data_IF_470225971122
#
_entry.id   IF_470225971122
#
_cell.length_a   1.000
_cell.length_b   1.000
_cell.length_c   1.000
_cell.angle_alpha   90.00
_cell.angle_beta   90.00
_cell.angle_gamma   90.00
#
_symmetry.space_group_name_H-M   'P 1'
#
loop_
_entity.id
_entity.type
_entity.pdbx_description
1 polymer ?
#
# COMPACT_ATOMS: atom_id res chain seq x y z
N UNK A 1 19.07 -9.86 -13.07
CA UNK A 1 17.92 -10.40 -12.35
C UNK A 1 18.46 -11.77 -12.05
N UNK A 2 17.54 -12.67 -10.87
CA UNK A 2 17.58 -14.10 -10.59
C UNK A 2 16.10 -14.22 -11.12
N UNK A 3 16.31 -15.25 -12.23
CA UNK A 3 14.84 -16.00 -12.53
C UNK A 3 13.87 -16.25 -11.61
N UNK A 4 12.58 -15.56 -11.35
CA UNK A 4 11.82 -15.64 -10.28
C UNK A 4 11.47 -17.31 -10.55
N UNK A 5 12.00 -18.24 -9.21
CA UNK A 5 12.00 -19.33 -8.78
C UNK A 5 10.49 -20.17 -7.98
N UNK A 6 10.17 -20.79 -7.72
CA UNK A 6 9.04 -21.64 -7.10
C UNK A 6 8.06 -20.75 -6.58
N UNK A 7 7.62 -20.01 -5.57
CA UNK A 7 6.29 -19.50 -5.51
C UNK A 7 6.03 -17.97 -6.28
N UNK A 8 7.44 -17.40 -5.38
CA UNK A 8 7.63 -16.09 -6.54
C UNK A 8 7.27 -16.06 -7.93
N UNK A 9 8.24 -17.04 -8.45
CA UNK A 9 7.13 -17.53 -10.10
C UNK A 9 5.88 -17.58 -10.49
N UNK A 10 5.30 -18.34 -9.45
CA UNK A 10 3.61 -18.80 -9.64
C UNK A 10 3.00 -17.29 -9.46
N UNK A 11 3.32 -16.63 -8.14
CA UNK A 11 2.95 -14.87 -8.29
C UNK A 11 3.25 -14.15 -8.69
N UNK A 12 4.37 -14.26 -9.65
CA UNK A 12 4.93 -13.08 -10.78
C UNK A 12 4.13 -12.03 -10.99
N UNK A 13 3.20 -12.18 -11.74
CA UNK A 13 1.86 -11.12 -12.23
C UNK A 13 1.06 -10.46 -10.84
N UNK A 14 1.09 -11.05 -9.79
CA UNK A 14 0.42 -10.43 -8.19
C UNK A 14 1.56 -9.55 -7.69
N UNK A 15 2.87 -10.37 -7.67
CA UNK A 15 4.07 -9.23 -7.38
C UNK A 15 4.15 -8.21 -7.97
N UNK A 16 4.25 -8.20 -8.95
CA UNK A 16 4.48 -7.10 -10.30
C UNK A 16 3.13 -6.15 -10.30
N UNK A 17 1.68 -6.53 -9.93
CA UNK A 17 0.98 -5.29 -9.38
C UNK A 17 1.08 -5.02 -7.93
N UNK A 18 1.56 -5.52 -7.19
CA UNK A 18 1.48 -5.03 -6.14
C UNK A 18 2.75 -4.22 -5.81
N UNK A 19 3.91 -4.17 -6.27
CA UNK A 19 4.80 -3.42 -7.10
C UNK A 19 4.17 -2.00 -7.21
N UNK A 20 3.58 -2.03 -8.51
CA UNK A 20 2.70 -0.86 -9.12
C UNK A 20 1.55 -0.35 -8.81
N UNK A 21 0.96 -0.73 -7.46
CA UNK A 21 0.42 0.39 -6.61
C UNK A 21 1.40 0.68 -5.77
N UNK A 22 2.36 0.98 -5.75
CA UNK A 22 3.48 1.38 -4.95
C UNK A 22 3.66 0.59 -3.03
N UNK A 23 3.93 -0.61 -2.83
CA UNK A 23 3.33 -0.98 -1.99
C UNK A 23 5.19 -1.30 -1.94
N UNK A 24 5.52 -1.40 -0.44
CA UNK A 24 7.15 -0.95 -0.18
C UNK A 24 7.57 -3.11 -0.54
N UNK A 25 7.62 -3.21 -1.60
CA UNK A 25 7.71 -4.05 -2.13
C UNK A 25 9.04 -3.98 -2.94
N UNK A 26 10.45 -3.72 -2.16
CA UNK A 26 11.71 -3.44 -3.04
C UNK A 26 12.17 -4.31 -3.32
N UNK A 27 12.31 -5.48 -3.07
CA UNK A 27 12.74 -6.98 -3.60
C UNK A 27 12.22 -7.37 -4.82
N UNK A 28 12.93 -7.95 -5.76
CA UNK A 28 11.97 -8.41 -7.10
C UNK A 28 12.21 -7.78 -7.77
N UNK A 29 12.66 -6.30 -7.70
CA UNK A 29 12.99 -4.65 -8.65
C UNK A 29 14.65 -5.05 -9.30
N UNK A 30 14.37 -4.62 -10.77
CA UNK A 30 15.75 -4.61 -11.17
C UNK A 30 16.59 -3.18 -10.71
N UNK A 31 15.71 -2.16 -9.86
CA UNK A 31 16.64 -0.78 -9.35
C UNK A 31 15.24 -0.81 -7.97
N UNK A 32 16.25 -1.25 -7.11
CA UNK A 32 15.86 -1.07 -5.69
C UNK A 32 15.64 0.46 -5.17
N UNK A 33 17.04 1.56 -5.68
CA UNK A 33 16.73 2.88 -5.17
C UNK A 33 15.52 3.63 -6.28
N UNK A 34 15.05 3.47 -7.34
CA UNK A 34 14.00 3.46 -8.20
C UNK A 34 13.00 3.62 -7.54
N UNK A 35 12.46 2.29 -7.05
CA UNK A 35 11.61 1.93 -6.81
C UNK A 35 10.79 2.18 -5.26
N UNK A 36 11.89 2.05 -4.09
CA UNK A 36 12.10 3.24 -3.12
C UNK A 36 11.70 4.56 -3.15
N UNK A 37 12.25 5.07 -3.99
CA UNK A 37 11.50 6.27 -4.26
C UNK A 37 9.96 6.47 -4.68
N UNK A 38 10.21 5.18 -5.79
CA UNK A 38 8.40 5.74 -6.29
C UNK A 38 7.51 4.90 -4.93
N UNK A 39 7.84 3.80 -4.47
CA UNK A 39 6.90 3.45 -3.47
C UNK A 39 6.95 4.62 -1.96
N UNK A 40 7.86 5.56 -2.11
CA UNK A 40 7.91 6.63 -1.15
C UNK A 40 7.00 7.71 -1.50
N UNK A 41 6.86 8.31 -2.52
CA UNK A 41 5.83 9.19 -3.34
C UNK A 41 4.60 8.47 -3.22
N UNK A 42 4.48 7.34 -3.70
CA UNK A 42 3.02 7.03 -3.83
C UNK A 42 2.65 7.26 -2.12
N UNK A 43 2.98 6.44 -1.13
CA UNK A 43 2.38 6.34 0.17
C UNK A 43 2.64 7.95 0.41
N UNK A 44 3.44 9.31 0.16
CA UNK A 44 3.41 10.35 0.94
C UNK A 44 1.61 10.69 0.11
N UNK A 45 1.53 10.48 -1.34
CA UNK A 45 0.34 10.90 -2.16
C UNK A 45 -1.02 10.42 -1.48
N UNK A 46 -0.75 9.09 -1.14
CA UNK A 46 -2.24 7.89 -0.12
C UNK A 46 -2.08 8.48 0.94
N UNK A 47 -1.59 8.96 1.84
CA UNK A 47 -1.41 9.08 3.05
C UNK A 47 -2.22 11.02 3.01
N UNK A 48 -1.32 12.12 2.00
CA UNK A 48 -1.83 13.43 2.07
C UNK A 48 -3.11 12.89 1.83
N UNK A 49 -3.78 12.24 0.94
CA UNK A 49 -5.00 12.29 0.31
C UNK A 49 -6.05 11.52 1.53
N UNK A 50 -5.14 11.12 2.03
CA UNK A 50 -6.37 10.43 3.36
C UNK A 50 -6.33 11.74 4.54
N UNK A 51 -5.44 12.27 4.85
CA UNK A 51 -5.07 13.30 5.78
C UNK A 51 -6.26 14.21 5.42
N UNK A 52 -6.17 14.53 3.95
CA UNK A 52 -7.39 15.87 3.51
C UNK A 52 -8.79 15.34 3.64
N UNK A 53 -9.32 14.24 3.39
CA UNK A 53 -10.73 13.37 3.83
C UNK A 53 -10.94 13.86 5.32
N UNK A 54 -9.60 13.52 6.03
CA UNK A 54 -10.05 13.48 7.68
C UNK A 54 -10.16 15.23 8.19
N UNK A 55 -9.68 16.11 7.66
CA UNK A 55 -9.78 17.64 7.56
C UNK A 55 -11.15 17.46 6.83
N UNK A 56 -12.06 17.08 5.85
CA UNK A 56 -12.57 17.38 5.24
C UNK A 56 -14.15 16.90 6.22
N UNK A 57 -14.12 15.51 6.31
CA UNK A 57 -14.82 14.91 7.41
C UNK A 57 -14.95 16.24 9.26
N UNK A 58 -13.88 16.77 9.48
CA UNK A 58 -13.88 17.50 10.60
C UNK A 58 -14.56 18.71 10.93
N UNK A 59 -14.03 19.75 9.02
CA UNK A 59 -14.78 20.92 8.57
C UNK A 59 -16.49 20.77 8.44
N UNK A 60 -16.61 19.22 7.88
CA UNK A 60 -18.34 19.53 7.49
C UNK A 60 -18.88 18.88 8.22
N UNK A 61 -18.27 18.69 10.12
CA UNK A 61 -19.23 17.89 11.06
C UNK A 61 -20.43 18.86 11.17
N UNK A 62 -20.44 19.60 11.25
CA UNK A 62 -21.90 20.40 11.75
C UNK A 62 -23.65 19.95 10.57
N UNK A 63 -23.42 19.53 9.53
CA UNK A 63 -24.84 18.25 8.98
C UNK A 63 -24.61 17.03 9.40
N UNK A 64 -25.29 16.53 9.51
CA UNK A 64 -25.73 14.97 9.93
C UNK A 64 -25.41 13.61 8.31
N UNK A 65 -25.96 14.62 7.94
CA UNK A 65 -25.76 13.38 6.65
C UNK A 65 -24.16 13.68 5.70
N UNK A 66 -23.85 14.63 5.66
CA UNK A 66 -22.49 14.97 5.36
C UNK A 66 -21.22 14.54 6.33
N UNK A 67 -21.53 14.42 7.65
CA UNK A 67 -20.98 13.71 8.57
C UNK A 67 -20.64 12.36 8.52
N UNK A 68 -22.06 11.49 7.94
CA UNK A 68 -22.48 10.19 8.17
C UNK A 68 -21.47 9.83 6.68
N UNK A 69 -22.09 10.49 5.72
CA UNK A 69 -20.95 10.41 3.94
C UNK A 69 -19.78 10.30 4.22
N UNK A 70 -18.87 11.73 4.99
CA UNK A 70 -17.70 11.33 4.97
C UNK A 70 -17.10 10.10 6.19
N UNK A 71 -17.85 10.36 6.87
CA UNK A 71 -17.49 8.87 7.84
C UNK A 71 -17.30 7.60 7.12
N UNK A 72 -18.68 7.54 6.40
CA UNK A 72 -18.38 5.84 5.81
C UNK A 72 -16.97 5.84 4.59
N UNK A 73 -16.77 6.98 4.32
CA UNK A 73 -15.86 7.46 2.65
C UNK A 73 -14.12 7.49 3.87
N UNK A 74 -14.11 8.13 5.11
CA UNK A 74 -12.45 8.19 5.44
C UNK A 74 -12.72 6.37 5.93
N UNK A 75 -13.81 5.52 6.80
CA UNK A 75 -13.69 4.34 7.62
C UNK A 75 -13.26 3.33 5.88
N UNK A 76 -14.24 3.43 4.63
CA UNK A 76 -13.70 2.66 3.61
C UNK A 76 -12.15 2.70 3.21
N UNK A 77 -11.57 3.59 2.95
CA UNK A 77 -10.21 4.29 2.61
C UNK A 77 -9.09 4.45 3.70
N UNK A 78 -9.67 3.59 5.30
CA UNK A 78 -8.84 3.47 6.48
C UNK A 78 -8.43 1.55 5.74
N UNK A 79 -9.09 1.08 5.12
CA UNK A 79 -8.79 -0.40 4.64
C UNK A 79 -7.16 -0.14 3.97
N UNK A 80 -7.45 0.10 2.82
CA UNK A 80 -6.57 0.09 2.02
C UNK A 80 -4.87 0.82 2.64
N UNK A 81 -5.11 2.44 3.16
CA UNK A 81 -4.17 2.90 3.60
C UNK A 81 -3.80 1.81 4.93
N UNK A 82 -4.13 1.24 5.87
CA UNK A 82 -3.36 0.43 6.69
C UNK A 82 -3.07 -1.14 6.57
N UNK A 83 -3.44 -1.45 5.06
CA UNK A 83 -2.90 -2.29 5.12
C UNK A 83 -1.60 -2.10 3.92
N UNK A 84 -1.16 -0.87 3.72
CA UNK A 84 -0.20 -0.25 2.89
C UNK A 84 0.88 -0.58 4.14
N UNK A 85 0.57 0.11 5.28
CA UNK A 85 1.65 0.43 5.95
C UNK A 85 1.73 -0.70 6.91
N UNK A 86 1.10 -1.76 7.09
CA UNK A 86 1.03 -3.20 7.38
C UNK A 86 2.46 -3.88 6.48
N UNK A 87 1.86 -3.64 5.16
CA UNK A 87 3.27 -4.35 4.27
C UNK A 87 4.89 -3.93 4.35
N UNK A 88 4.88 -2.21 4.91
CA UNK A 88 5.45 -1.70 4.94
C UNK A 88 6.72 -2.26 5.95
N UNK A 89 5.88 -2.27 7.52
CA UNK A 89 6.47 -2.50 8.85
C UNK A 89 7.07 -4.28 9.01
N UNK A 90 6.34 -4.62 7.98
CA UNK A 90 6.00 -6.76 8.01
C UNK A 90 6.92 -7.25 7.09
N UNK A 91 7.24 -6.49 6.25
CA UNK A 91 8.13 -6.90 5.03
C UNK A 91 8.57 -8.04 4.80
N UNK A 92 9.84 -8.05 5.66
CA UNK A 92 10.06 -9.34 6.15
C UNK A 92 9.74 -10.66 6.52
N UNK A 93 8.73 -10.53 6.87
CA UNK A 93 8.19 -11.63 7.05
C UNK A 93 7.31 -12.32 5.79
N UNK A 94 6.63 -10.86 4.74
CA UNK A 94 6.01 -11.96 3.58
C UNK A 94 7.19 -12.10 2.95
N UNK A 95 8.49 -11.55 2.94
CA UNK A 95 9.51 -12.29 1.95
C UNK A 95 9.70 -13.46 2.84
N UNK A 96 9.83 -13.71 3.68
CA UNK A 96 10.44 -14.96 4.16
C UNK A 96 9.08 -16.05 4.02
N UNK A 97 8.16 -15.59 3.48
CA UNK A 97 6.82 -16.85 3.35
C UNK A 97 7.31 -16.80 1.81
N UNK A 98 6.97 -15.89 0.75
CA UNK A 98 7.51 -16.12 -0.65
C UNK A 98 8.78 -16.82 -0.71
N UNK A 99 9.48 -16.85 0.32
CA UNK A 99 11.01 -17.60 0.19
C UNK A 99 10.39 -18.93 0.92
N UNK A 100 9.60 -19.37 1.08
CA UNK A 100 9.74 -20.75 1.89
C UNK A 100 8.73 -22.16 0.50
N UNK A 101 8.59 -22.06 0.03
CA UNK A 101 8.93 -22.43 -1.66
C UNK A 101 9.77 -21.70 -2.69
N UNK A 102 10.95 -21.75 -1.94
CA UNK A 102 12.26 -21.46 -3.54
C UNK A 102 12.82 -22.79 -3.94
#
# INVERSE_FOLDING_TARGET
MQKPHGLVADLWPLIRMAQYSGHWMLEYSGGKALRAIYSSVVSVLVVTQFALMAVNLIQRSGDVNELAANTITVLFFLHPVTKFGYFAVRSKAFYRTLATWN
#
